data_IF_598897869292
#
_entry.id   IF_598897869292
#
_cell.length_a   1.000
_cell.length_b   1.000
_cell.length_c   1.000
_cell.angle_alpha   90.00
_cell.angle_beta   90.00
_cell.angle_gamma   90.00
#
_symmetry.space_group_name_H-M   'P 1'
#
loop_
_entity.id
_entity.type
_entity.pdbx_description
1 polymer ?
#
# COMPACT_ATOMS: atom_id res chain seq x y z
N UNK A 1 -31.65 7.05 -19.62
CA UNK A 1 -32.25 6.74 -18.71
C UNK A 1 -31.35 5.57 -17.55
N UNK A 2 -31.12 4.45 -18.36
CA UNK A 2 -29.78 3.76 -17.56
C UNK A 2 -28.80 4.35 -16.77
N UNK A 3 -28.29 5.34 -17.31
CA UNK A 3 -27.03 6.14 -16.97
C UNK A 3 -27.88 7.20 -15.67
N UNK A 4 -28.77 6.85 -15.67
CA UNK A 4 -29.54 8.36 -14.24
C UNK A 4 -29.75 7.63 -13.45
N UNK A 5 -30.41 6.41 -13.40
CA UNK A 5 -30.66 5.14 -12.04
C UNK A 5 -29.02 4.52 -11.76
N UNK A 6 -28.34 4.50 -12.73
CA UNK A 6 -26.99 3.69 -12.34
C UNK A 6 -26.19 5.31 -11.31
N UNK A 7 -26.48 6.42 -12.07
CA UNK A 7 -25.68 7.32 -10.98
C UNK A 7 -26.13 7.55 -9.79
N UNK A 8 -27.13 6.93 -9.24
CA UNK A 8 -28.15 7.54 -7.85
C UNK A 8 -27.49 6.43 -6.90
N UNK A 9 -27.65 4.97 -7.53
CA UNK A 9 -26.66 4.32 -6.77
C UNK A 9 -25.22 4.40 -6.64
N UNK A 10 -24.20 5.26 -7.74
CA UNK A 10 -22.91 5.52 -7.43
C UNK A 10 -23.10 6.79 -6.63
N UNK A 11 -23.45 7.74 -5.85
CA UNK A 11 -23.09 8.22 -5.07
C UNK A 11 -22.86 7.98 -3.55
N UNK A 12 -23.14 6.68 -3.31
CA UNK A 12 -22.37 6.35 -2.35
C UNK A 12 -21.49 5.01 -2.64
N UNK A 13 -20.72 5.19 -3.49
CA UNK A 13 -19.11 4.67 -3.77
C UNK A 13 -18.41 6.00 -3.33
N UNK A 14 -17.12 5.66 -3.02
CA UNK A 14 -16.25 6.65 -2.40
C UNK A 14 -15.89 8.08 -3.08
N UNK A 15 -14.73 7.51 -3.83
CA UNK A 15 -13.63 8.72 -4.33
C UNK A 15 -14.79 8.31 -6.05
N UNK A 16 -14.64 9.70 -7.20
CA UNK A 16 -14.74 9.94 -8.51
C UNK A 16 -14.31 8.68 -9.23
N UNK A 17 -12.96 8.46 -9.14
CA UNK A 17 -12.51 7.25 -9.62
C UNK A 17 -13.11 5.65 -9.63
N UNK A 18 -12.97 5.62 -8.45
CA UNK A 18 -13.85 4.26 -8.21
C UNK A 18 -15.32 4.10 -8.53
N UNK A 19 -15.79 5.08 -9.01
CA UNK A 19 -17.36 5.54 -9.42
C UNK A 19 -17.31 5.16 -11.23
N UNK A 20 -16.16 5.84 -11.57
CA UNK A 20 -16.18 5.67 -12.86
C UNK A 20 -15.36 4.40 -13.28
N UNK A 21 -14.57 3.65 -12.85
CA UNK A 21 -14.46 2.34 -13.01
C UNK A 21 -15.41 1.36 -12.71
N UNK A 22 -16.28 1.45 -11.78
CA UNK A 22 -17.55 0.38 -11.58
C UNK A 22 -18.76 0.75 -12.60
N UNK A 23 -18.72 2.24 -12.94
CA UNK A 23 -19.67 2.20 -13.91
C UNK A 23 -18.88 1.38 -15.49
N UNK A 24 -17.66 2.14 -15.79
CA UNK A 24 -17.22 1.30 -16.61
C UNK A 24 -17.26 -0.25 -16.84
N UNK A 25 -16.86 -1.18 -15.35
CA UNK A 25 -17.12 -2.04 -15.55
C UNK A 25 -18.42 -2.51 -16.00
N UNK A 26 -19.60 -2.22 -15.43
CA UNK A 26 -20.81 -2.71 -15.76
C UNK A 26 -21.64 -1.94 -17.19
N UNK A 27 -20.77 -1.29 -17.51
CA UNK A 27 -21.13 -1.19 -18.88
C UNK A 27 -20.37 -2.02 -19.93
N UNK A 28 -19.07 -2.33 -19.34
CA UNK A 28 -18.78 -3.85 -20.38
C UNK A 28 -19.77 -4.92 -20.37
N UNK A 29 -19.70 -5.94 -18.64
CA UNK A 29 -20.63 -6.55 -18.97
C UNK A 29 -21.90 -6.55 -19.48
N UNK A 30 -22.71 -5.49 -19.34
CA UNK A 30 -23.87 -5.46 -20.48
C UNK A 30 -23.83 -5.55 -21.67
N UNK A 31 -22.92 -4.48 -22.50
CA UNK A 31 -22.24 -5.04 -24.00
C UNK A 31 -21.82 -6.66 -24.00
N UNK A 32 -20.83 -7.28 -23.16
CA UNK A 32 -20.72 -8.61 -23.63
C UNK A 32 -22.24 -9.36 -23.48
N UNK A 33 -22.84 -9.21 -23.05
CA UNK A 33 -24.32 -9.38 -22.58
C UNK A 33 -24.81 -9.90 -24.36
N UNK A 34 -24.81 -8.40 -25.05
CA UNK A 34 -25.06 -8.58 -26.48
C UNK A 34 -26.61 -8.02 -25.95
N UNK A 35 -27.45 -8.04 -24.91
CA UNK A 35 -28.34 -7.08 -25.04
C UNK A 35 -28.80 -5.80 -25.50
N UNK A 36 -29.74 -5.77 -26.11
CA UNK A 36 -29.94 -4.24 -26.40
C UNK A 36 -30.04 -2.81 -25.23
N UNK A 37 -29.53 -1.72 -25.60
CA UNK A 37 -29.12 -0.79 -24.53
C UNK A 37 -30.59 -0.43 -23.72
N UNK A 38 -31.67 -0.57 -24.67
CA UNK A 38 -32.92 -0.46 -23.85
C UNK A 38 -33.35 -1.51 -22.68
N UNK A 39 -32.80 -2.67 -22.54
CA UNK A 39 -33.09 -3.70 -21.78
C UNK A 39 -32.03 -4.12 -21.08
N UNK A 40 -30.76 -3.27 -20.49
CA UNK A 40 -30.17 -3.29 -20.00
C UNK A 40 -30.57 -3.05 -18.18
N UNK A 41 -30.23 -3.60 -17.57
CA UNK A 41 -30.83 -3.80 -15.64
C UNK A 41 -30.02 -2.44 -15.59
N UNK A 42 -30.55 -1.73 -14.47
CA UNK A 42 -29.65 -1.19 -13.62
C UNK A 42 -28.32 -1.33 -12.91
N UNK A 43 -27.40 -0.62 -13.26
CA UNK A 43 -26.01 -1.51 -12.80
C UNK A 43 -26.06 -1.66 -11.12
N UNK A 44 -26.35 -3.04 -10.69
CA UNK A 44 -26.16 -3.19 -8.91
C UNK A 44 -24.92 -2.86 -8.41
N UNK A 45 -24.90 -2.56 -7.80
CA UNK A 45 -23.48 -2.11 -7.15
C UNK A 45 -23.81 -2.59 -6.10
N UNK A 46 -23.52 -4.13 -5.12
CA UNK A 46 -23.73 -4.97 -4.23
C UNK A 46 -22.61 -4.45 -3.43
N UNK A 47 -23.11 -3.42 -2.31
CA UNK A 47 -22.24 -3.03 -1.01
C UNK A 47 -21.18 -4.21 -0.30
N UNK A 48 -22.03 -5.48 -0.82
CA UNK A 48 -21.13 -6.88 0.34
C UNK A 48 -20.03 -6.96 -1.19
N UNK A 49 -19.79 -6.82 -1.93
CA UNK A 49 -19.06 -7.55 -3.31
C UNK A 49 -18.29 -6.58 -3.39
N UNK A 50 -18.10 -4.75 -3.20
CA UNK A 50 -17.14 -4.04 -3.58
C UNK A 50 -16.32 -3.81 -2.77
N UNK A 51 -16.51 -3.94 -1.41
CA UNK A 51 -14.92 -3.78 -0.60
C UNK A 51 -14.11 -5.23 -0.40
N UNK A 52 -14.81 -6.03 -0.96
CA UNK A 52 -13.93 -7.50 -0.77
C UNK A 52 -12.98 -7.78 -1.71
N UNK A 53 -13.32 -7.31 -3.03
CA UNK A 53 -12.95 -7.34 -4.32
C UNK A 53 -11.30 -6.01 -4.48
N UNK A 54 -11.87 -4.88 -3.94
CA UNK A 54 -11.07 -3.53 -3.21
C UNK A 54 -9.69 -4.00 -2.25
N UNK A 55 -9.35 -4.80 -1.98
CA UNK A 55 -8.49 -4.93 -1.13
C UNK A 55 -7.73 -6.63 -0.75
N UNK A 56 -8.35 -7.39 -2.13
CA UNK A 56 -7.60 -9.02 -2.26
C UNK A 56 -6.61 -8.92 -2.32
N UNK A 57 -5.56 -8.03 -2.93
CA UNK A 57 -4.28 -7.78 -2.95
C UNK A 57 -3.19 -7.21 -2.66
N UNK A 58 -1.93 -6.92 -2.28
CA UNK A 58 -1.31 -5.92 -1.72
C UNK A 58 -1.04 -4.28 -2.81
N UNK A 59 -1.19 -5.29 -3.77
CA UNK A 59 -0.88 -4.01 -5.19
C UNK A 59 -2.13 -3.23 -4.55
N UNK A 60 -3.40 -3.52 -4.09
CA UNK A 60 -4.61 -2.26 -3.84
C UNK A 60 -4.43 -1.90 -2.83
N UNK A 61 -3.40 -1.88 -1.95
CA UNK A 61 -3.00 -1.69 -0.61
C UNK A 61 -1.70 -0.57 -0.41
N UNK A 62 -0.90 -1.32 -1.09
CA UNK A 62 0.66 -0.50 -0.64
C UNK A 62 0.52 1.02 -1.45
N UNK A 63 1.52 1.76 -1.27
CA UNK A 63 1.99 3.08 -1.46
C UNK A 63 2.71 2.61 -2.32
N UNK A 64 2.73 3.47 -3.79
CA UNK A 64 3.86 3.80 -4.72
C UNK A 64 4.01 4.85 -4.99
N UNK A 65 4.05 5.79 -4.02
CA UNK A 65 4.79 7.05 -3.68
C UNK A 65 6.24 6.84 -2.65
N UNK A 66 7.24 6.47 -3.52
CA UNK A 66 8.45 6.04 -2.51
C UNK A 66 9.15 6.96 -2.50
N UNK A 67 10.14 6.91 -1.12
CA UNK A 67 11.23 7.31 -0.70
C UNK A 67 11.77 6.20 -0.49
N UNK A 68 13.43 6.75 -1.49
CA UNK A 68 14.01 5.81 -0.97
C UNK A 68 15.79 6.28 -1.10
N UNK A 69 16.37 5.59 -0.25
CA UNK A 69 17.48 6.16 0.14
C UNK A 69 18.69 5.24 -0.75
N UNK A 70 19.69 5.75 -0.69
CA UNK A 70 21.24 4.80 -1.67
C UNK A 70 21.85 4.35 -0.55
N UNK A 71 22.37 3.07 -0.07
CA UNK A 71 23.68 2.34 0.59
C UNK A 71 24.34 3.71 1.03
N UNK A 72 25.36 4.27 0.29
CA UNK A 72 26.31 5.66 0.77
C UNK A 72 25.57 6.36 1.23
N UNK A 73 24.51 6.65 1.17
CA UNK A 73 23.96 8.01 1.17
C UNK A 73 23.82 8.18 3.52
N UNK A 74 23.77 9.07 3.92
CA UNK A 74 24.24 9.77 4.93
C UNK A 74 22.93 8.67 5.96
N UNK A 75 22.51 8.55 7.63
CA UNK A 75 22.07 8.26 7.89
C UNK A 75 20.90 9.29 8.45
N UNK A 76 21.88 10.60 8.60
CA UNK A 76 20.72 11.71 8.72
C UNK A 76 19.76 12.05 7.34
N UNK A 77 20.07 11.58 6.43
CA UNK A 77 19.28 11.80 5.46
C UNK A 77 18.04 10.84 5.22
N UNK A 78 17.90 9.54 5.97
CA UNK A 78 17.45 8.71 6.20
C UNK A 78 16.35 9.59 7.10
N UNK A 79 16.84 9.64 8.31
CA UNK A 79 16.29 10.65 9.10
C UNK A 79 15.85 11.34 8.98
N UNK A 80 15.89 12.59 7.97
CA UNK A 80 14.97 13.56 7.53
C UNK A 80 14.44 13.56 6.83
N UNK A 81 13.81 11.99 5.74
CA UNK A 81 13.00 11.78 4.68
C UNK A 81 11.83 11.11 6.11
N UNK A 82 12.53 10.43 7.02
CA UNK A 82 11.26 9.54 7.94
C UNK A 82 10.37 10.83 8.56
N UNK A 83 10.96 11.97 9.07
CA UNK A 83 10.47 13.01 9.72
C UNK A 83 9.76 13.77 8.95
N UNK A 84 9.97 14.16 7.69
CA UNK A 84 9.27 15.24 6.81
C UNK A 84 8.36 14.59 6.15
N UNK A 85 8.84 13.43 5.96
CA UNK A 85 7.65 12.28 4.86
C UNK A 85 6.13 11.84 6.42
N UNK A 86 6.97 11.71 7.47
CA UNK A 86 5.87 11.25 8.58
C UNK A 86 5.88 9.89 8.55
N UNK A 87 6.94 9.04 7.76
CA UNK A 87 7.06 7.59 7.34
C UNK A 87 7.80 6.96 8.85
N UNK A 88 7.92 5.45 8.80
CA UNK A 88 8.85 4.83 9.63
C UNK A 88 9.72 4.35 8.62
N UNK A 89 9.57 3.77 7.67
CA UNK A 89 10.59 3.07 6.93
C UNK A 89 10.70 3.35 5.64
N UNK A 90 12.19 3.16 5.21
CA UNK A 90 12.68 4.03 4.00
C UNK A 90 13.36 2.51 3.67
N UNK A 91 13.33 2.06 2.11
CA UNK A 91 13.35 1.73 1.56
C UNK A 91 15.03 1.79 1.01
N UNK A 92 16.14 1.00 0.86
CA UNK A 92 17.43 1.31 0.44
C UNK A 92 17.75 0.57 -1.28
N UNK A 93 17.50 1.31 -2.32
CA UNK A 93 17.81 1.06 -3.48
C UNK A 93 19.02 0.89 -4.02
N UNK A 94 19.86 0.13 -4.98
CA UNK A 94 21.17 0.61 -5.64
C UNK A 94 21.23 1.08 -6.96
N UNK A 95 22.48 1.32 -7.43
CA UNK A 95 22.31 2.07 -8.61
C UNK A 95 21.14 1.50 -9.72
N UNK A 96 21.02 0.62 -9.70
CA UNK A 96 20.36 -0.50 -10.72
C UNK A 96 18.76 -0.12 -10.34
N UNK A 97 18.36 0.37 -8.93
CA UNK A 97 17.18 0.52 -8.73
C UNK A 97 16.56 -1.00 -7.65
N UNK A 98 17.55 -1.95 -7.62
CA UNK A 98 16.95 -2.92 -6.83
C UNK A 98 16.95 -2.74 -5.42
N UNK A 99 16.32 -3.60 -5.09
CA UNK A 99 15.89 -3.08 -3.34
C UNK A 99 17.08 -4.26 -2.55
N UNK A 100 18.17 -3.23 -1.58
CA UNK A 100 19.13 -4.02 -0.77
C UNK A 100 19.13 -4.24 0.30
N UNK A 101 18.11 -3.21 0.75
CA UNK A 101 18.00 -2.74 2.20
C UNK A 101 16.74 -1.94 2.89
N UNK A 102 16.48 -1.96 4.16
CA UNK A 102 15.32 -1.30 4.50
C UNK A 102 15.81 -0.36 5.87
N UNK A 103 15.50 0.56 6.11
CA UNK A 103 15.68 1.10 7.25
C UNK A 103 14.87 1.45 7.79
N UNK A 104 14.65 1.46 9.08
CA UNK A 104 13.72 1.92 10.38
C UNK A 104 13.26 3.04 11.18
N UNK A 105 12.47 3.71 11.85
CA UNK A 105 13.03 4.61 13.11
C UNK A 105 13.66 3.51 13.78
N UNK A 106 13.49 2.04 14.27
CA UNK A 106 13.89 1.74 15.34
C UNK A 106 15.25 1.03 15.33
N UNK A 107 15.27 0.98 13.68
CA UNK A 107 17.06 0.84 13.59
C UNK A 107 17.91 2.15 13.64
N UNK A 108 17.41 3.33 13.23
CA UNK A 108 17.84 4.71 14.23
C UNK A 108 17.72 5.15 15.36
N UNK A 109 17.28 4.61 15.72
CA UNK A 109 16.92 4.29 17.62
C UNK A 109 17.64 3.60 18.32
N UNK A 110 18.12 2.01 17.55
CA UNK A 110 18.92 0.94 18.20
C UNK A 110 20.46 1.97 17.88
N UNK A 111 20.88 2.07 16.93
CA UNK A 111 21.80 2.89 16.44
C UNK A 111 22.13 3.97 17.44
N UNK A 112 21.10 5.27 17.92
CA UNK A 112 21.50 5.89 18.70
C UNK A 112 21.67 5.14 20.53
N UNK A 113 21.17 4.51 20.24
CA UNK A 113 21.21 3.35 21.59
C UNK A 113 22.71 2.74 22.42
N UNK A 114 23.12 2.30 20.87
CA UNK A 114 24.21 1.81 21.09
C UNK A 114 25.82 2.18 21.81
N UNK A 115 25.41 3.42 21.83
CA UNK A 115 26.44 4.51 22.28
C UNK A 115 27.25 4.91 21.20
N UNK A 116 26.60 4.79 20.05
CA UNK A 116 27.64 5.75 18.84
C UNK A 116 27.51 7.20 18.96
N UNK A 117 26.80 7.64 19.77
CA UNK A 117 26.71 8.82 20.35
C UNK A 117 28.56 9.43 20.23
N UNK A 118 29.49 8.98 19.75
CA UNK A 118 30.74 9.19 19.61
C UNK A 118 31.30 9.39 17.85
N UNK A 119 30.46 8.58 16.94
CA UNK A 119 29.75 9.06 15.63
C UNK A 119 29.25 9.87 15.73
N UNK A 120 29.17 11.09 14.94
CA UNK A 120 27.66 11.71 14.01
C UNK A 120 27.27 11.67 13.58
N UNK A 121 25.95 11.32 13.22
CA UNK A 121 25.36 10.86 12.76
C UNK A 121 25.48 10.97 10.62
N UNK A 122 26.48 12.11 10.79
CA UNK A 122 26.76 12.92 9.57
C UNK A 122 27.64 11.69 9.08
N UNK A 123 28.39 10.95 9.61
CA UNK A 123 29.35 10.29 9.44
C UNK A 123 29.40 8.63 9.08
N UNK A 124 27.85 8.49 9.51
CA UNK A 124 27.62 7.20 9.10
C UNK A 124 26.63 6.75 8.07
N UNK A 125 26.92 5.70 7.14
CA UNK A 125 26.05 5.59 6.18
C UNK A 125 25.07 4.58 6.25
N UNK A 126 23.98 4.79 5.34
CA UNK A 126 22.49 3.76 5.35
C UNK A 126 23.38 2.24 5.25
N UNK A 127 24.23 1.87 4.70
CA UNK A 127 24.29 0.55 4.70
C UNK A 127 25.34 -0.08 5.74
N UNK A 128 25.24 0.65 6.63
CA UNK A 128 26.07 0.33 8.07
C UNK A 128 24.79 0.01 9.08
N UNK A 129 23.60 0.60 9.08
CA UNK A 129 22.39 -0.14 10.21
C UNK A 129 21.56 -0.19 9.53
N UNK A 130 21.27 -0.34 7.78
CA UNK A 130 19.98 -0.92 7.04
C UNK A 130 20.21 -2.45 7.43
N UNK A 131 18.76 -2.74 7.77
CA UNK A 131 18.33 -4.27 7.47
C UNK A 131 18.42 -4.90 6.01
N UNK A 132 19.56 -6.18 5.83
CA UNK A 132 19.50 -6.24 4.27
C UNK A 132 18.81 -7.69 4.47
N UNK A 133 18.31 -8.71 5.56
CA UNK A 133 17.45 -9.86 5.28
C UNK A 133 16.17 -9.47 5.43
N UNK A 134 15.18 -8.97 4.25
CA UNK A 134 14.56 -8.68 4.21
C UNK A 134 13.26 -9.51 3.65
N UNK A 135 11.69 -9.73 3.87
CA UNK A 135 10.66 -9.87 3.68
C UNK A 135 9.77 -9.12 2.61
N UNK A 136 9.89 -9.76 2.26
CA UNK A 136 9.47 -8.65 0.39
C UNK A 136 8.11 -9.77 -0.21
N UNK A 137 7.15 -9.04 -0.30
CA UNK A 137 5.96 -9.95 -1.49
C UNK A 137 5.76 -9.07 -2.59
N UNK A 138 5.06 -9.77 -3.87
CA UNK A 138 4.74 -9.48 -4.94
C UNK A 138 3.17 -8.74 -4.97
N UNK A 139 3.19 -8.00 -5.79
CA UNK A 139 1.95 -7.20 -6.23
C UNK A 139 0.56 -7.73 -5.52
N UNK A 140 0.75 -8.87 -6.24
CA UNK A 140 -0.70 -10.53 -6.31
C UNK A 140 -0.75 -10.92 -5.51
N UNK A 141 0.49 -10.95 -3.98
CA UNK A 141 0.11 -10.88 -3.17
C UNK A 141 -1.20 -11.07 -2.47
N UNK A 142 -1.67 -11.84 -1.85
CA UNK A 142 -3.14 -12.06 -1.39
C UNK A 142 -2.90 -10.77 0.31
N UNK A 143 -3.92 -9.87 -0.20
CA UNK A 143 -3.58 -8.86 1.24
C UNK A 143 -3.61 -9.56 2.77
N UNK A 144 -4.27 -10.56 2.82
CA UNK A 144 -4.53 -11.48 4.13
C UNK A 144 -3.23 -12.35 4.31
N UNK A 145 -2.35 -12.57 3.05
CA UNK A 145 -1.18 -13.21 3.24
C UNK A 145 -0.22 -12.48 3.93
N UNK A 146 0.13 -11.45 3.40
CA UNK A 146 0.52 -10.18 3.86
C UNK A 146 0.89 -9.76 4.88
N UNK A 147 -0.22 -9.39 5.79
CA UNK A 147 -0.73 -9.63 6.96
C UNK A 147 -0.28 -10.58 8.05
N UNK A 148 -0.74 -12.03 7.55
CA UNK A 148 -0.71 -12.96 8.28
C UNK A 148 1.32 -13.16 8.20
N UNK A 149 1.82 -13.13 7.44
CA UNK A 149 3.27 -12.76 7.32
C UNK A 149 3.92 -11.21 8.07
N UNK A 150 4.10 -10.43 8.24
CA UNK A 150 3.79 -9.06 9.35
C UNK A 150 3.99 -10.07 10.36
N UNK A 151 2.84 -10.86 10.71
CA UNK A 151 2.25 -11.15 12.28
C UNK A 151 3.53 -12.19 12.42
N UNK A 152 3.50 -13.14 11.80
CA UNK A 152 4.68 -13.97 12.35
C UNK A 152 6.03 -13.74 12.02
N UNK A 153 6.27 -13.09 11.42
CA UNK A 153 7.69 -12.40 11.39
C UNK A 153 7.95 -10.91 12.28
N UNK A 154 7.20 -10.45 12.75
CA UNK A 154 6.79 -9.51 13.47
C UNK A 154 7.42 -8.20 13.62
N UNK A 155 7.47 -8.24 11.72
CA UNK A 155 8.02 -6.96 11.36
C UNK A 155 6.32 -5.55 10.76
N UNK A 156 6.75 -4.60 10.72
CA UNK A 156 5.56 -3.24 10.88
C UNK A 156 5.18 -2.89 9.19
N UNK A 157 6.15 -3.44 8.31
CA UNK A 157 6.18 -3.27 6.66
C UNK A 157 7.00 -4.70 6.19
N UNK A 158 6.19 -4.51 4.62
CA UNK A 158 7.11 -5.24 3.41
C UNK A 158 6.91 -4.50 2.30
N UNK A 159 8.12 -4.48 1.58
CA UNK A 159 8.48 -3.99 0.71
C UNK A 159 7.96 -4.92 -0.74
N UNK A 160 7.12 -4.49 -1.77
CA UNK A 160 6.65 -5.14 -2.78
C UNK A 160 7.61 -4.76 -3.84
N UNK A 161 8.11 -6.08 -4.06
CA UNK A 161 9.01 -6.17 -5.36
C UNK A 161 8.35 -7.31 -6.25
N UNK A 162 8.70 -6.66 -8.11
CA UNK A 162 8.11 -7.23 -8.74
C UNK A 162 9.35 -6.77 -9.78
N UNK A 163 9.98 -8.16 -10.32
CA UNK A 163 11.05 -8.19 -11.11
C UNK A 163 12.05 -7.70 -10.84
N UNK A 164 12.85 -7.90 -9.31
CA UNK A 164 13.65 -7.58 -8.47
C UNK A 164 13.48 -5.93 -8.42
N UNK A 165 12.57 -5.47 -9.11
CA UNK A 165 12.79 -4.00 -8.33
C UNK A 165 11.75 -3.54 -7.67
N UNK A 166 12.08 -2.47 -6.67
CA UNK A 166 10.72 -2.34 -5.50
C UNK A 166 10.02 -1.13 -6.45
N UNK A 167 8.50 -1.22 -5.93
CA UNK A 167 7.30 -1.17 -7.29
C UNK A 167 6.29 -0.49 -5.67
N UNK A 168 6.41 -1.13 -4.72
CA UNK A 168 5.36 -0.33 -3.52
C UNK A 168 5.68 -0.92 -2.18
N UNK A 169 5.42 -0.41 -0.88
CA UNK A 169 5.28 -0.61 0.29
C UNK A 169 4.01 -1.11 0.81
N UNK A 170 3.82 -1.83 1.85
CA UNK A 170 2.88 -1.92 2.27
C UNK A 170 3.13 -1.91 4.19
N UNK A 171 2.38 -1.59 4.57
CA UNK A 171 2.78 -1.07 6.26
C UNK A 171 1.43 -1.69 7.10
N UNK A 172 1.98 -2.10 8.32
CA UNK A 172 0.45 -2.09 8.94
C UNK A 172 -0.04 -1.08 9.47
N UNK A 173 -0.07 0.22 9.43
CA UNK A 173 -1.11 1.01 9.00
C UNK A 173 -2.26 0.90 8.32
N UNK A 174 -1.87 0.94 6.65
CA UNK A 174 -2.64 0.54 5.49
C UNK A 174 -3.50 -0.58 6.12
N UNK A 175 -3.02 -1.61 6.58
CA UNK A 175 -4.15 -2.57 7.39
C UNK A 175 -4.93 -2.02 8.43
N UNK A 176 -4.77 -1.46 9.10
CA UNK A 176 -5.23 -0.22 10.07
C UNK A 176 -6.08 0.66 9.79
N UNK A 177 -5.77 1.29 8.38
CA UNK A 177 -6.84 1.70 7.70
C UNK A 177 -7.80 1.14 6.88
N UNK A 178 -7.64 0.27 6.54
CA UNK A 178 -8.53 -1.21 6.14
C UNK A 178 -9.60 -1.10 6.75
N UNK A 179 -9.06 -1.92 8.24
CA UNK A 179 -9.85 -2.13 9.41
C UNK A 179 -10.90 -0.97 9.68
N UNK A 180 -10.40 0.22 10.12
CA UNK A 180 -11.30 1.44 10.24
C UNK A 180 -12.71 1.46 8.88
N UNK A 181 -12.04 1.17 8.10
CA UNK A 181 -13.34 1.20 7.29
C UNK A 181 -14.27 0.43 7.11
N UNK A 182 -13.88 -0.92 7.24
CA UNK A 182 -14.56 -1.78 7.06
C UNK A 182 -15.69 -1.35 8.47
N UNK A 183 -14.93 -1.34 9.04
CA UNK A 183 -16.05 -1.02 11.30
C UNK A 183 -16.88 -0.29 10.64
N UNK A 184 -16.36 1.33 9.93
CA UNK A 184 -17.33 2.39 9.70
C UNK A 184 -19.03 2.06 8.87
N UNK A 185 -17.55 0.89 7.86
CA UNK A 185 -19.05 0.27 7.08
C UNK A 185 -19.92 -0.82 7.82
N UNK A 186 -19.51 -1.79 8.70
CA UNK A 186 -20.65 -2.45 9.59
C UNK A 186 -21.39 -1.49 10.18
N UNK A 187 -21.38 -0.21 10.82
CA UNK A 187 -21.68 0.06 11.71
C UNK A 187 -22.59 0.96 11.38
N UNK A 188 -22.73 1.54 10.01
CA UNK A 188 -23.27 2.43 9.01
C UNK A 188 -25.03 1.20 8.84
N UNK A 189 -24.55 -0.02 8.56
CA UNK A 189 -25.71 -0.98 8.08
C UNK A 189 -26.49 -1.72 9.48
N UNK A 190 -26.14 -1.21 10.18
CA UNK A 190 -27.11 -1.35 11.61
C UNK A 190 -28.15 0.04 11.65
#
# INVERSE_FOLDING_TARGET
>A
LWSLRSLAAMDQLGTREMRLRALTEAMLEQQWSGAPVARWAPASFDRSASWEHSYRTVAQLMSTDLFTVRPDDLVDLAASVMEWRHIRHVPVEDDEGRLVGLISHRDLLRFLAQGLLSRSAKEVTVKEIMVRDLVTVAPETPALEALAMMRRRKVGCLPVVENDRLVGIVTAYDFLSLSAEIIEKSMKEV
#
